data_IF_754758822607
#
_entry.id   IF_754758822607
#
_cell.length_a   1.000
_cell.length_b   1.000
_cell.length_c   1.000
_cell.angle_alpha   90.00
_cell.angle_beta   90.00
_cell.angle_gamma   90.00
#
_symmetry.space_group_name_H-M   'P 1'
#
loop_
_entity.id
_entity.type
_entity.pdbx_description
1 polymer ?
#
# COMPACT_ATOMS: atom_id res chain seq x y z
N UNK A 1 -18.78 22.04 4.44
CA UNK A 1 -18.02 20.30 3.98
C UNK A 1 -16.56 20.37 4.93
N UNK A 2 -16.08 21.60 5.19
CA UNK A 2 -14.32 21.60 5.58
C UNK A 2 -14.55 20.94 6.75
N UNK A 3 -15.78 21.48 7.69
CA UNK A 3 -15.26 21.00 9.10
C UNK A 3 -15.80 19.39 9.35
N UNK A 4 -16.60 18.89 8.40
CA UNK A 4 -16.74 17.23 8.55
C UNK A 4 -15.99 16.32 8.17
N UNK A 5 -15.26 17.31 6.89
CA UNK A 5 -14.11 16.48 6.26
C UNK A 5 -12.43 16.67 7.47
N UNK A 6 -12.45 17.53 8.15
CA UNK A 6 -11.46 17.46 9.06
C UNK A 6 -11.89 16.86 10.23
N UNK A 7 -13.20 16.63 10.53
CA UNK A 7 -13.75 15.69 12.29
C UNK A 7 -13.68 14.08 11.46
N UNK A 8 -14.18 13.91 10.33
CA UNK A 8 -13.88 12.15 10.42
C UNK A 8 -12.80 12.29 9.87
N UNK A 9 -11.70 12.74 9.43
CA UNK A 9 -10.40 12.39 8.93
C UNK A 9 -10.06 12.24 10.51
N UNK A 10 -9.97 13.27 10.80
CA UNK A 10 -9.14 13.21 12.44
C UNK A 10 -9.76 11.85 13.30
N UNK A 11 -10.82 11.51 13.43
CA UNK A 11 -11.47 10.42 14.10
C UNK A 11 -10.99 8.87 13.37
N UNK A 12 -10.77 8.90 12.26
CA UNK A 12 -10.19 7.86 11.68
C UNK A 12 -8.58 7.75 11.94
N UNK A 13 -8.19 8.99 11.49
CA UNK A 13 -6.57 8.96 12.29
C UNK A 13 -6.81 8.40 13.79
N UNK A 14 -7.52 9.13 14.62
CA UNK A 14 -6.86 8.42 16.21
C UNK A 14 -7.20 6.78 15.94
N UNK A 15 -8.65 6.46 15.10
CA UNK A 15 -8.83 5.34 15.34
C UNK A 15 -7.70 4.29 14.93
N UNK A 16 -7.04 4.85 13.41
CA UNK A 16 -5.90 4.34 13.01
C UNK A 16 -4.48 4.08 14.10
N UNK A 17 -4.38 5.08 14.45
CA UNK A 17 -3.44 4.96 15.47
C UNK A 17 -3.43 4.17 16.56
N UNK A 18 -4.55 3.87 17.05
CA UNK A 18 -4.94 2.86 18.23
C UNK A 18 -5.02 1.53 17.29
N UNK A 19 -5.26 1.37 16.55
CA UNK A 19 -5.43 -0.10 15.49
C UNK A 19 -3.49 -0.31 15.83
N UNK A 20 -2.80 0.49 15.32
CA UNK A 20 -1.84 0.32 14.93
C UNK A 20 -0.75 0.15 16.42
N UNK A 21 -1.32 0.81 17.40
CA UNK A 21 -0.60 0.84 18.56
C UNK A 21 -1.06 -0.83 19.33
N UNK A 22 -2.43 -1.22 19.18
CA UNK A 22 -2.45 -2.27 19.85
C UNK A 22 -1.87 -3.47 19.25
N UNK A 23 -1.44 -3.14 17.72
CA UNK A 23 -1.01 -4.44 16.91
C UNK A 23 0.09 -4.69 17.08
N UNK A 24 1.31 -3.30 17.49
CA UNK A 24 2.32 -3.37 16.93
C UNK A 24 2.83 -3.71 18.40
N UNK A 25 1.85 -3.53 19.49
CA UNK A 25 2.41 -3.65 20.73
C UNK A 25 2.00 -4.82 21.84
N UNK A 26 1.49 -5.90 20.31
CA UNK A 26 1.02 -7.33 20.68
C UNK A 26 -0.39 -7.25 21.83
N UNK A 27 -0.76 -6.36 21.88
CA UNK A 27 -2.55 -6.34 22.66
C UNK A 27 -3.02 -7.25 22.62
N UNK A 28 -3.50 -7.91 23.62
CA UNK A 28 -4.67 -9.23 24.12
C UNK A 28 -5.94 -8.85 22.92
N UNK A 29 -6.16 -8.04 22.38
CA UNK A 29 -7.12 -7.59 21.35
C UNK A 29 -7.06 -8.69 20.21
N UNK A 30 -6.19 -7.97 19.32
CA UNK A 30 -5.27 -8.34 18.06
C UNK A 30 -4.87 -9.40 18.00
N UNK A 31 -4.14 -10.20 19.62
CA UNK A 31 -3.69 -11.49 19.61
C UNK A 31 -5.32 -12.19 19.46
N UNK A 32 -6.27 -12.78 19.94
CA UNK A 32 -7.45 -13.22 20.18
C UNK A 32 -7.70 -13.17 18.86
N UNK A 33 -7.95 -11.90 18.15
CA UNK A 33 -8.61 -11.65 17.07
C UNK A 33 -7.93 -12.70 15.81
N UNK A 34 -6.32 -12.62 15.92
CA UNK A 34 -5.99 -13.45 14.56
C UNK A 34 -5.39 -15.02 15.14
N UNK A 35 -5.58 -15.27 16.61
CA UNK A 35 -5.86 -16.61 17.00
C UNK A 35 -7.21 -17.10 16.51
N UNK A 36 -8.36 -16.52 16.38
CA UNK A 36 -9.54 -17.01 16.13
C UNK A 36 -9.51 -17.27 14.55
N UNK A 37 -9.18 -16.32 13.82
CA UNK A 37 -9.36 -16.13 12.13
C UNK A 37 -8.06 -16.80 11.70
N UNK A 38 -7.21 -17.87 12.57
CA UNK A 38 -5.99 -18.50 11.96
C UNK A 38 -5.03 -17.60 10.98
N UNK A 39 -4.69 -16.40 11.28
CA UNK A 39 -4.26 -15.77 11.01
C UNK A 39 -2.70 -15.60 11.75
N UNK A 40 -1.79 -15.84 10.82
CA UNK A 40 -0.32 -15.88 11.34
C UNK A 40 0.09 -15.00 12.44
N UNK A 41 0.64 -15.07 13.50
CA UNK A 41 1.36 -14.28 14.31
C UNK A 41 1.77 -12.84 14.23
N UNK A 42 2.84 -13.29 13.16
CA UNK A 42 3.91 -12.18 12.57
C UNK A 42 3.12 -11.03 11.71
N UNK A 43 1.70 -11.52 11.17
CA UNK A 43 1.05 -10.51 10.66
C UNK A 43 0.13 -9.33 11.26
N UNK A 44 0.61 -9.76 12.92
CA UNK A 44 0.21 -8.59 13.20
C UNK A 44 0.85 -7.69 13.51
N UNK A 45 2.34 -7.65 13.60
CA UNK A 45 2.85 -6.65 13.44
C UNK A 45 3.14 -6.25 11.99
N UNK A 46 3.58 -7.07 11.25
CA UNK A 46 3.60 -6.56 9.37
C UNK A 46 2.93 -7.89 8.43
N UNK A 47 1.38 -7.39 7.98
CA UNK A 47 1.40 -6.23 7.38
C UNK A 47 0.75 -5.71 8.11
N UNK A 48 -0.39 -5.87 9.04
CA UNK A 48 -1.28 -5.18 9.62
C UNK A 48 -1.20 -3.97 10.68
N UNK A 49 -0.62 -4.34 11.74
CA UNK A 49 -0.08 -2.85 12.06
C UNK A 49 0.64 -1.90 11.46
N UNK A 50 1.43 -2.37 10.64
CA UNK A 50 2.11 -1.39 9.93
C UNK A 50 1.41 -0.63 8.81
N UNK A 51 0.57 -0.97 8.40
CA UNK A 51 -0.98 -1.11 7.56
C UNK A 51 -1.63 0.02 8.04
N UNK A 52 -1.98 0.03 9.37
CA UNK A 52 -2.94 1.07 10.42
C UNK A 52 -2.07 2.17 10.69
N UNK A 53 -0.52 1.91 11.08
CA UNK A 53 0.30 3.25 11.07
C UNK A 53 0.61 4.03 9.71
N UNK A 54 0.54 3.33 8.86
CA UNK A 54 1.01 4.13 7.18
C UNK A 54 -0.40 5.08 7.15
N UNK A 55 -2.08 4.10 7.30
CA UNK A 55 -3.22 4.97 7.14
C UNK A 55 -3.51 5.93 7.67
N UNK A 56 -3.00 6.18 9.58
CA UNK A 56 -2.88 6.90 10.09
C UNK A 56 -2.19 8.71 9.85
N UNK A 57 -0.60 7.74 9.26
CA UNK A 57 -0.13 8.93 8.23
C UNK A 57 -0.59 9.52 7.37
N UNK A 58 -1.14 8.49 6.54
CA UNK A 58 -1.53 9.03 5.45
C UNK A 58 -2.63 10.15 5.36
N UNK A 59 -3.87 9.85 6.15
CA UNK A 59 -4.94 10.65 7.14
C UNK A 59 -4.69 11.56 7.36
N UNK A 60 -3.84 11.96 8.20
CA UNK A 60 -3.19 12.97 8.80
C UNK A 60 -2.19 14.10 7.30
N UNK A 61 -1.60 13.38 7.20
CA UNK A 61 -1.24 14.57 5.52
C UNK A 61 -2.20 14.31 4.77
N UNK A 62 -3.01 13.76 4.73
CA UNK A 62 -4.13 13.69 3.80
C UNK A 62 -5.18 15.16 4.34
N UNK A 63 -4.93 15.19 5.92
CA UNK A 63 -5.82 16.57 5.72
C UNK A 63 -5.33 18.16 5.50
N UNK A 64 -3.97 18.15 4.50
CA UNK A 64 -3.34 19.52 3.94
C UNK A 64 -3.33 18.81 2.60
N UNK A 65 -3.27 17.58 1.89
CA UNK A 65 -3.35 17.06 0.74
C UNK A 65 -4.39 15.66 0.01
N UNK A 66 -5.64 15.86 0.02
CA UNK A 66 -6.85 15.54 -0.02
C UNK A 66 -6.39 14.41 -1.03
N UNK A 67 -5.85 14.07 -1.49
CA UNK A 67 -5.15 12.68 -2.74
C UNK A 67 -4.90 12.24 -1.50
N UNK A 68 -3.67 12.14 -0.75
CA UNK A 68 -2.91 11.33 0.40
C UNK A 68 -4.12 10.88 1.44
N UNK A 69 -5.45 11.71 1.63
CA UNK A 69 -6.02 11.39 2.39
C UNK A 69 -7.40 10.00 1.96
N UNK A 70 -7.67 10.26 0.71
CA UNK A 70 -8.52 9.40 -0.66
C UNK A 70 -7.65 8.18 -0.61
N UNK A 71 -6.64 7.82 -0.71
CA UNK A 71 -5.63 7.05 -1.15
C UNK A 71 -5.60 5.90 0.19
N UNK A 72 -5.50 6.97 1.39
CA UNK A 72 -5.28 6.10 2.92
C UNK A 72 -6.30 5.35 3.05
N UNK A 73 -7.34 6.23 2.94
CA UNK A 73 -9.25 5.71 3.17
C UNK A 73 -9.89 4.44 2.40
N UNK A 74 -9.14 4.83 1.16
CA UNK A 74 -9.81 3.44 -0.09
C UNK A 74 -8.29 2.30 0.65
N UNK A 75 -7.18 2.20 0.75
CA UNK A 75 -6.69 1.30 1.12
C UNK A 75 -7.12 0.75 2.81
N UNK A 76 -7.53 1.85 3.48
CA UNK A 76 -8.77 1.61 4.73
C UNK A 76 -10.15 0.75 4.48
N UNK A 77 -10.73 1.19 3.58
CA UNK A 77 -11.99 0.43 2.86
C UNK A 77 -11.27 -1.21 2.43
N UNK A 78 -10.28 -1.40 1.48
CA UNK A 78 -9.37 -2.87 1.00
C UNK A 78 -9.46 -3.32 2.44
N UNK A 79 -8.71 -2.83 3.19
CA UNK A 79 -8.27 -3.79 4.78
C UNK A 79 -9.59 -4.00 5.25
N UNK A 80 -10.37 -3.27 5.14
CA UNK A 80 -11.74 -4.09 6.39
C UNK A 80 -12.76 -5.10 5.30
N UNK A 81 -12.50 -4.84 3.93
CA UNK A 81 -13.32 -5.74 3.04
C UNK A 81 -12.79 -6.85 3.68
N UNK A 82 -11.08 -7.06 3.24
CA UNK A 82 -10.11 -8.54 3.70
C UNK A 82 -10.47 -8.90 4.90
N UNK A 83 -10.68 -7.77 6.12
CA UNK A 83 -10.40 -8.31 7.53
C UNK A 83 -12.54 -9.60 7.54
N UNK A 84 -12.84 -8.47 6.78
CA UNK A 84 -14.73 -9.45 6.81
C UNK A 84 -14.60 -10.16 6.47
N UNK A 85 -13.62 -10.50 4.75
CA UNK A 85 -13.49 -11.91 4.46
C UNK A 85 -13.02 -13.04 5.14
N UNK A 86 -12.23 -12.41 5.92
CA UNK A 86 -11.19 -13.39 6.78
C UNK A 86 -12.33 -13.94 8.25
N UNK A 87 -13.24 -12.95 8.72
CA UNK A 87 -13.93 -13.50 9.31
C UNK A 87 -15.12 -14.67 8.94
N UNK A 88 -15.56 -14.19 7.78
CA UNK A 88 -16.82 -15.18 6.87
C UNK A 88 -15.96 -16.43 6.65
N UNK A 89 -14.80 -16.31 6.47
CA UNK A 89 -13.80 -17.58 5.89
C UNK A 89 -13.89 -18.63 6.55
N UNK A 90 -13.84 -18.46 8.14
CA UNK A 90 -13.59 -19.03 9.19
C UNK A 90 -14.92 -18.83 9.55
N UNK A 91 -16.65 -18.56 9.28
CA UNK A 91 -17.59 -18.85 9.41
C UNK A 91 -17.93 -17.58 10.69
N UNK A 92 -17.18 -16.95 11.24
CA UNK A 92 -17.61 -15.76 12.64
C UNK A 92 -17.89 -15.55 12.15
N UNK A 93 -19.01 -14.55 12.61
CA UNK A 93 -20.15 -13.55 13.24
C UNK A 93 -19.84 -12.64 13.82
N UNK A 94 -18.71 -12.42 14.67
CA UNK A 94 -17.84 -11.39 15.19
C UNK A 94 -17.63 -10.27 14.82
N UNK A 95 -18.51 -9.57 13.38
CA UNK A 95 -17.99 -8.69 12.72
C UNK A 95 -18.06 -6.94 12.84
N UNK A 96 -18.43 -7.04 13.98
CA UNK A 96 -18.55 -5.78 14.98
C UNK A 96 -17.64 -4.57 14.77
N UNK A 97 -16.51 -4.90 15.07
CA UNK A 97 -15.06 -4.00 14.58
C UNK A 97 -15.00 -3.66 13.35
N UNK A 98 -14.72 -4.57 12.53
CA UNK A 98 -14.78 -4.56 11.18
C UNK A 98 -15.49 -3.97 10.26
N UNK A 99 -16.54 -3.90 10.79
CA UNK A 99 -18.14 -3.72 10.37
C UNK A 99 -18.25 -1.62 10.56
N UNK A 100 -17.88 -1.56 11.38
CA UNK A 100 -17.61 -0.04 12.44
C UNK A 100 -16.25 0.75 11.43
N UNK A 101 -15.06 -0.42 11.40
CA UNK A 101 -14.03 0.26 10.79
C UNK A 101 -14.02 0.69 9.22
N UNK A 102 -14.88 -0.32 8.72
CA UNK A 102 -15.58 -0.15 7.22
C UNK A 102 -16.17 0.92 7.00
N UNK A 103 -17.72 1.42 7.98
CA UNK A 103 -18.18 2.39 7.83
C UNK A 103 -17.35 3.77 7.81
N UNK A 104 -17.08 3.49 8.73
CA UNK A 104 -16.28 5.05 9.11
C UNK A 104 -14.44 5.68 7.80
N UNK A 105 -14.17 4.72 7.32
CA UNK A 105 -13.25 4.15 6.31
C UNK A 105 -14.44 4.82 4.80
N UNK A 106 -15.24 4.17 4.90
CA UNK A 106 -16.45 4.43 3.68
C UNK A 106 -16.91 5.92 3.45
N UNK A 107 -17.09 6.21 4.68
CA UNK A 107 -17.27 7.76 5.46
C UNK A 107 -16.62 8.89 5.06
N UNK A 108 -15.51 8.69 5.85
CA UNK A 108 -13.99 9.23 5.30
C UNK A 108 -13.45 9.11 3.41
N UNK A 109 -13.29 8.34 2.79
CA UNK A 109 -13.67 8.24 2.04
C UNK A 109 -14.42 9.16 0.86
N UNK A 110 -15.47 9.11 1.41
CA UNK A 110 -16.81 9.77 0.43
C UNK A 110 -16.48 11.28 0.82
N UNK A 111 -16.26 11.36 2.10
CA UNK A 111 -16.47 12.72 2.66
C UNK A 111 -14.99 13.56 1.81
N UNK A 112 -13.87 12.85 2.17
CA UNK A 112 -12.63 13.78 1.12
C UNK A 112 -12.60 13.43 0.11
N UNK A 113 -13.30 12.43 -0.62
CA UNK A 113 -13.38 12.47 -2.37
C UNK A 113 -14.56 13.65 -2.56
N UNK A 114 -15.61 14.32 -2.16
CA UNK A 114 -16.39 15.32 -1.96
C UNK A 114 -15.90 16.74 -2.06
N UNK A 115 -15.17 16.55 -0.85
CA UNK A 115 -14.23 17.76 -0.12
C UNK A 115 -13.32 18.08 -1.26
N UNK A 116 -12.39 17.03 -1.40
CA UNK A 116 -11.45 17.39 -3.20
C UNK A 116 -12.05 17.55 -4.28
N UNK A 117 -13.19 17.26 -4.96
CA UNK A 117 -14.32 17.63 -6.13
C UNK A 117 -14.68 19.09 -5.76
N UNK A 118 -15.19 19.54 -4.62
CA UNK A 118 -15.46 20.63 -4.79
C UNK A 118 -14.60 21.75 -4.53
N UNK A 119 -13.41 21.54 -4.23
CA UNK A 119 -11.87 22.31 -4.28
C UNK A 119 -11.39 22.43 -6.17
N UNK A 120 -11.87 21.51 -7.21
CA UNK A 120 -11.00 21.39 -8.35
C UNK A 120 -9.74 20.68 -7.63
N UNK A 121 -9.14 20.34 -6.59
CA UNK A 121 -7.55 19.82 -5.93
C UNK A 121 -7.74 18.94 -5.86
N UNK A 122 -7.16 17.93 -6.51
CA UNK A 122 -7.37 16.36 -6.38
C UNK A 122 -5.51 16.55 -5.84
N UNK A 123 -5.41 17.38 -6.52
CA UNK A 123 -3.17 16.84 -5.99
C UNK A 123 -3.39 18.15 -5.18
N UNK A 124 -3.50 18.92 -4.38
CA UNK A 124 -2.83 20.29 -4.22
C UNK A 124 -1.28 20.51 -4.42
N UNK A 125 -0.46 20.81 -3.89
CA UNK A 125 1.07 20.72 -4.00
C UNK A 125 1.64 19.85 -5.07
N UNK A 126 0.96 18.64 -4.74
CA UNK A 126 1.14 17.42 -5.92
C UNK A 126 1.11 17.98 -7.97
N UNK A 127 -0.14 18.71 -7.35
CA UNK A 127 -0.81 19.16 -8.93
C UNK A 127 0.72 20.27 -9.66
N UNK A 128 1.12 20.84 -8.32
CA UNK A 128 2.33 21.57 -9.30
C UNK A 128 3.69 20.77 -10.03
N UNK A 129 3.75 19.44 -9.36
CA UNK A 129 5.13 18.78 -9.43
C UNK A 129 4.48 17.53 -10.17
N UNK A 130 3.42 17.05 -10.31
CA UNK A 130 3.24 15.92 -11.54
C UNK A 130 2.72 16.45 -12.93
N UNK A 131 2.97 16.00 -13.73
CA UNK A 131 2.67 16.29 -15.30
C UNK A 131 1.18 15.77 -15.70
N UNK A 132 0.17 16.26 -16.60
CA UNK A 132 -0.90 16.06 -16.58
C UNK A 132 -0.97 14.75 -17.74
N UNK A 133 -0.03 14.43 -18.49
CA UNK A 133 0.00 13.27 -18.87
C UNK A 133 1.27 12.71 -18.72
N UNK A 134 1.75 11.13 -19.24
CA UNK A 134 2.87 10.43 -18.58
C UNK A 134 3.77 10.82 -20.08
N UNK A 135 4.68 11.50 -20.04
CA UNK A 135 5.52 11.81 -21.74
C UNK A 135 7.06 10.97 -21.02
N UNK A 136 8.19 10.20 -21.71
CA UNK A 136 7.38 9.56 -22.08
C UNK A 136 6.87 8.15 -21.84
N UNK A 137 5.27 8.12 -22.37
CA UNK A 137 4.63 7.18 -21.90
C UNK A 137 5.14 5.64 -21.65
N UNK A 138 5.39 4.82 -22.43
CA UNK A 138 6.44 3.68 -23.03
C UNK A 138 7.32 3.49 -21.44
N UNK A 139 7.97 4.05 -20.81
CA UNK A 139 8.46 3.28 -20.00
C UNK A 139 7.93 2.81 -18.55
N UNK A 140 6.51 3.81 -18.42
CA UNK A 140 5.59 3.44 -17.52
C UNK A 140 4.69 1.94 -18.05
N UNK A 141 4.55 2.19 -19.30
CA UNK A 141 4.21 0.32 -20.24
C UNK A 141 5.13 -0.56 -19.59
N UNK A 142 6.82 -0.03 -20.36
CA UNK A 142 7.63 -1.34 -19.79
C UNK A 142 7.91 -1.88 -18.05
N UNK A 143 7.76 -0.76 -17.66
CA UNK A 143 7.76 -1.48 -16.04
C UNK A 143 6.56 -1.51 -15.64
N UNK A 144 5.40 -1.71 -15.94
CA UNK A 144 4.39 -2.58 -15.86
C UNK A 144 4.52 -3.73 -16.38
N UNK A 145 4.74 -3.89 -17.29
CA UNK A 145 5.04 -5.54 -18.19
C UNK A 145 6.28 -6.12 -17.37
N UNK A 146 7.25 -5.33 -17.13
CA UNK A 146 7.90 -6.39 -15.56
C UNK A 146 7.41 -6.11 -14.85
N UNK A 147 6.71 -5.54 -13.85
CA UNK A 147 6.01 -5.91 -12.60
C UNK A 147 5.06 -7.10 -12.69
N UNK A 148 4.45 -7.21 -13.82
CA UNK A 148 3.48 -8.34 -14.08
C UNK A 148 4.43 -9.84 -14.03
N UNK A 149 5.41 -9.71 -14.77
CA UNK A 149 6.26 -10.60 -15.16
C UNK A 149 6.74 -11.41 -13.62
N UNK A 150 6.83 -10.45 -12.81
CA UNK A 150 7.78 -10.85 -11.89
C UNK A 150 6.39 -11.06 -11.01
N UNK A 151 5.10 -10.40 -11.10
CA UNK A 151 3.98 -11.02 -10.24
C UNK A 151 3.67 -12.77 -10.09
N UNK A 152 3.42 -12.53 -11.77
CA UNK A 152 3.58 -14.30 -12.15
C UNK A 152 4.27 -15.57 -11.44
N UNK A 153 5.52 -14.67 -11.79
CA UNK A 153 7.11 -15.97 -11.16
C UNK A 153 6.49 -16.10 -9.55
N UNK A 154 6.01 -15.35 -8.87
CA UNK A 154 6.04 -15.00 -7.67
C UNK A 154 4.66 -15.74 -7.06
N UNK A 155 3.63 -15.90 -7.98
CA UNK A 155 2.69 -17.07 -7.88
C UNK A 155 2.82 -18.70 -7.03
N UNK A 156 3.57 -18.95 -8.19
CA UNK A 156 4.23 -20.41 -7.70
C UNK A 156 5.54 -19.75 -7.84
N UNK A 157 6.45 -19.13 -6.54
CA UNK A 157 7.31 -18.76 -6.97
C UNK A 157 9.04 -20.24 -7.37
N UNK A 158 9.06 -19.43 -8.09
CA UNK A 158 10.50 -20.10 -9.23
C UNK A 158 11.55 -20.57 -8.13
N UNK A 159 12.34 -21.10 -8.58
CA UNK A 159 13.18 -21.58 -7.66
C UNK A 159 14.81 -20.40 -7.37
N UNK A 160 14.60 -19.57 -8.23
CA UNK A 160 15.15 -17.99 -8.19
C UNK A 160 14.84 -17.34 -7.12
N UNK A 161 13.17 -17.23 -7.29
CA UNK A 161 12.56 -15.84 -6.38
C UNK A 161 12.48 -16.54 -4.88
N UNK A 162 11.84 -18.08 -4.75
CA UNK A 162 12.23 -18.37 -3.44
C UNK A 162 13.22 -18.59 -2.65
N UNK A 163 14.32 -18.86 -3.80
CA UNK A 163 15.79 -18.53 -2.93
C UNK A 163 15.91 -16.68 -2.46
N UNK A 164 15.66 -16.23 -3.32
CA UNK A 164 15.77 -14.53 -3.47
C UNK A 164 14.94 -14.32 -1.37
N UNK A 165 13.74 -15.13 -2.30
CA UNK A 165 12.66 -14.58 -0.57
C UNK A 165 13.79 -15.40 1.25
N UNK A 166 14.09 -16.54 0.80
CA UNK A 166 14.73 -17.36 2.04
C UNK A 166 16.02 -16.20 2.41
N UNK A 167 16.77 -15.83 1.30
CA UNK A 167 18.39 -15.33 1.88
C UNK A 167 17.53 -13.97 2.35
N UNK A 168 16.93 -13.17 1.95
CA UNK A 168 16.56 -11.86 3.03
C UNK A 168 15.92 -12.24 3.99
N UNK A 169 15.34 -13.44 4.51
CA UNK A 169 14.51 -13.54 5.70
C UNK A 169 13.38 -13.24 5.69
N UNK A 170 12.74 -13.52 4.73
CA UNK A 170 11.11 -13.05 3.87
C UNK A 170 10.30 -14.08 5.20
N UNK A 171 9.36 -13.61 6.15
CA UNK A 171 8.49 -14.62 6.22
C UNK A 171 7.71 -15.00 5.60
N UNK A 172 7.17 -16.81 5.54
CA UNK A 172 6.74 -17.49 4.98
C UNK A 172 5.19 -17.51 4.13
N UNK A 173 4.46 -16.61 5.42
CA UNK A 173 3.41 -16.50 5.29
C UNK A 173 2.86 -15.35 4.59
N UNK A 174 4.56 -13.95 4.46
CA UNK A 174 3.51 -13.22 3.28
C UNK A 174 4.40 -13.36 1.85
N UNK A 175 4.69 -14.60 1.96
CA UNK A 175 5.17 -14.70 0.73
C UNK A 175 3.95 -14.97 -0.77
N UNK A 176 2.46 -15.16 -0.26
CA UNK A 176 1.58 -15.35 -0.56
C UNK A 176 1.02 -13.87 -1.29
N UNK A 177 1.27 -13.01 -0.84
CA UNK A 177 0.91 -11.40 -0.44
C UNK A 177 2.10 -10.83 -1.66
N UNK A 178 3.00 -11.42 -1.86
CA UNK A 178 4.31 -10.94 -2.66
C UNK A 178 3.18 -10.65 -3.96
N UNK A 179 2.77 -11.34 -4.91
CA UNK A 179 2.72 -11.41 -6.20
C UNK A 179 1.85 -10.52 -6.52
N UNK A 180 0.25 -10.54 -5.60
CA UNK A 180 -0.44 -8.74 -5.11
C UNK A 180 -0.43 -7.98 -5.04
N UNK A 181 0.49 -7.91 -4.44
CA UNK A 181 1.20 -6.24 -4.39
C UNK A 181 2.07 -5.84 -5.65
N UNK A 182 2.61 -6.78 -6.52
CA UNK A 182 3.05 -6.31 -7.86
C UNK A 182 2.02 -6.49 -8.78
N UNK A 183 0.59 -7.57 -8.99
CA UNK A 183 -0.42 -6.94 -9.50
C UNK A 183 -0.92 -5.82 -9.38
N UNK A 184 -0.94 -5.19 -8.11
CA UNK A 184 -1.68 -3.72 -7.70
C UNK A 184 -0.86 -2.74 -8.25
N UNK A 185 0.71 -2.78 -8.51
CA UNK A 185 1.47 -1.86 -8.77
C UNK A 185 1.24 -1.97 -10.24
N UNK A 186 0.95 -2.98 -11.43
CA UNK A 186 0.74 -3.24 -12.62
C UNK A 186 -0.75 -2.61 -12.59
N UNK A 187 -1.51 -2.91 -11.59
CA UNK A 187 -2.84 -2.16 -12.10
C UNK A 187 -2.58 -0.40 -11.81
N UNK A 188 -2.00 -0.17 -10.73
CA UNK A 188 -1.77 1.45 -10.72
C UNK A 188 -1.13 1.93 -11.44
N UNK A 189 -0.07 1.19 -12.39
CA UNK A 189 0.72 2.06 -13.34
C UNK A 189 0.12 1.98 -14.51
N UNK A 190 -0.71 1.06 -14.95
CA UNK A 190 -1.50 0.88 -16.23
C UNK A 190 -2.53 1.87 -15.91
N UNK A 191 -3.62 1.92 -14.64
CA UNK A 191 -4.08 3.48 -13.83
C UNK A 191 -3.67 4.37 -14.79
N UNK A 192 -2.58 5.14 -14.05
CA UNK A 192 -1.37 5.98 -14.09
C UNK A 192 -1.48 6.46 -15.54
N UNK A 193 -1.38 5.87 -16.37
CA UNK A 193 -1.41 6.37 -18.08
C UNK A 193 -2.65 7.10 -18.37
N UNK A 194 -3.72 7.28 -18.32
CA UNK A 194 -4.89 7.93 -18.05
C UNK A 194 -5.08 8.98 -16.57
N UNK A 195 -4.73 8.05 -15.74
CA UNK A 195 -4.90 8.90 -14.33
C UNK A 195 -3.47 9.36 -13.77
N UNK A 196 -2.49 10.36 -14.06
CA UNK A 196 -1.17 10.81 -13.77
C UNK A 196 -0.93 10.27 -12.53
N UNK A 197 -1.58 10.78 -11.71
CA UNK A 197 -1.67 11.15 -10.32
C UNK A 197 -1.64 9.73 -9.58
N UNK A 198 -2.59 8.78 -10.04
CA UNK A 198 -1.79 7.49 -9.36
C UNK A 198 -1.20 6.89 -9.81
N UNK A 199 -0.62 6.85 -11.07
CA UNK A 199 0.90 6.58 -11.94
C UNK A 199 2.17 7.17 -10.96
N UNK A 200 2.07 8.43 -10.93
CA UNK A 200 2.52 8.95 -9.91
C UNK A 200 3.36 8.43 -8.79
N UNK A 201 1.82 7.92 -7.91
CA UNK A 201 1.92 7.60 -6.79
C UNK A 201 2.20 6.21 -6.65
N UNK A 202 1.98 5.36 -7.80
CA UNK A 202 2.17 3.88 -7.61
C UNK A 202 3.59 3.89 -8.24
N UNK A 203 4.40 4.93 -8.65
CA UNK A 203 5.95 5.17 -9.12
C UNK A 203 6.28 5.18 -7.92
N UNK A 204 6.19 5.96 -7.44
CA UNK A 204 6.34 6.30 -6.19
C UNK A 204 6.24 5.10 -5.15
N UNK A 205 5.70 4.48 -4.65
CA UNK A 205 5.36 3.42 -3.90
C UNK A 205 6.20 2.13 -4.38
N UNK A 206 6.87 2.25 -5.53
CA UNK A 206 7.69 1.19 -6.21
C UNK A 206 8.97 1.40 -5.61
N UNK A 207 9.51 2.72 -5.44
CA UNK A 207 10.23 3.35 -4.95
C UNK A 207 10.40 2.96 -3.70
N UNK A 208 9.48 3.24 -2.76
CA UNK A 208 9.72 2.78 -1.34
C UNK A 208 9.94 1.14 -0.75
N UNK A 209 9.22 0.69 -1.85
CA UNK A 209 9.20 -0.73 -2.06
C UNK A 209 10.91 -1.39 -2.49
N UNK A 210 11.23 -0.96 -3.47
CA UNK A 210 12.41 -1.67 -3.36
C UNK A 210 13.16 -0.64 -2.71
N UNK A 211 13.62 0.37 -2.12
CA UNK A 211 14.59 0.76 -1.05
C UNK A 211 14.15 -0.09 0.08
N UNK A 212 13.27 -0.42 0.26
CA UNK A 212 12.65 -1.93 1.58
C UNK A 212 13.65 -3.28 0.70
N UNK A 213 13.32 -3.36 -0.32
CA UNK A 213 14.05 -4.26 -1.27
C UNK A 213 15.15 -4.53 -1.09
N UNK A 214 16.11 -3.53 -1.29
CA UNK A 214 17.51 -3.09 -1.31
C UNK A 214 17.81 -2.88 0.43
N UNK A 215 17.83 -2.64 1.38
CA UNK A 215 17.86 -2.78 2.54
C UNK A 215 17.97 -3.73 3.42
N UNK A 216 16.69 -4.83 2.64
CA UNK A 216 16.88 -6.77 3.12
C UNK A 216 17.97 -7.31 2.79
N UNK A 217 18.12 -6.83 1.51
CA UNK A 217 19.29 -7.90 0.92
C UNK A 217 20.72 -7.10 1.78
N UNK A 218 21.29 -5.80 1.76
CA UNK A 218 22.31 -5.45 2.26
C UNK A 218 22.53 -6.06 3.61
N UNK A 219 21.01 -5.78 4.56
CA UNK A 219 20.66 -6.36 5.84
C UNK A 219 21.35 -7.83 6.10
N UNK A 220 21.12 -8.73 5.18
CA UNK A 220 21.34 -9.94 5.02
C UNK A 220 22.42 -10.42 4.31
N UNK A 221 23.33 -9.51 3.91
CA UNK A 221 24.50 -9.49 3.43
C UNK A 221 24.39 -10.32 2.10
N UNK A 222 23.40 -10.19 1.25
CA UNK A 222 22.89 -10.94 -0.06
C UNK A 222 23.52 -9.93 -1.15
N UNK A 223 25.17 -9.87 -1.47
CA UNK A 223 25.30 -8.77 -2.41
C UNK A 223 26.01 -9.41 -4.01
N UNK A 224 24.83 -10.40 -3.99
CA UNK A 224 24.70 -11.58 -5.79
C UNK A 224 24.10 -10.75 -6.84
N UNK A 225 23.46 -11.41 -7.35
CA UNK A 225 22.98 -11.12 -8.76
C UNK A 225 21.48 -10.60 -8.01
N UNK A 226 20.97 -10.63 -6.72
CA UNK A 226 19.89 -10.76 -6.31
C UNK A 226 19.63 -9.03 -5.88
N UNK A 227 20.82 -8.02 -5.07
CA UNK A 227 20.78 -7.26 -5.01
C UNK A 227 20.92 -6.48 -6.42
N UNK A 228 22.00 -6.45 -6.93
CA UNK A 228 22.28 -5.96 -8.28
C UNK A 228 21.70 -5.85 -9.51
N UNK A 229 20.97 -7.03 -9.88
CA UNK A 229 20.08 -7.24 -11.48
C UNK A 229 18.46 -6.80 -10.67
N UNK A 230 18.00 -7.60 -9.36
CA UNK A 230 16.67 -7.64 -8.94
C UNK A 230 16.63 -6.09 -8.06
N UNK A 231 16.83 -5.87 -7.11
CA UNK A 231 16.60 -5.12 -6.73
C UNK A 231 17.55 -3.56 -7.18
N UNK A 232 18.52 -3.66 -7.34
CA UNK A 232 18.93 -1.96 -7.33
C UNK A 232 18.15 -1.84 -9.08
N UNK A 233 18.26 -2.55 -9.58
CA UNK A 233 18.13 -2.06 -11.31
C UNK A 233 16.74 -2.10 -11.34
N UNK A 234 15.44 -2.55 -10.95
CA UNK A 234 14.04 -1.75 -10.61
C UNK A 234 14.16 -0.75 -9.77
N UNK A 235 15.14 -0.50 -9.14
CA UNK A 235 15.04 1.06 -8.21
C UNK A 235 15.22 1.89 -9.07
N UNK A 236 16.64 1.73 -9.46
CA UNK A 236 16.90 2.86 -10.26
C UNK A 236 15.44 3.20 -11.66
N UNK A 237 15.33 1.97 -12.25
CA UNK A 237 14.18 1.96 -13.66
C UNK A 237 12.96 2.22 -12.74
N UNK A 238 12.34 2.80 -11.40
CA UNK A 238 11.33 2.88 -10.93
C UNK A 238 11.71 4.55 -10.68
N UNK A 239 13.06 4.71 -10.13
CA UNK A 239 13.31 6.32 -10.06
C UNK A 239 13.15 7.30 -11.19
N UNK A 240 13.93 6.42 -12.66
CA UNK A 240 13.64 7.00 -14.15
C UNK A 240 11.94 7.49 -14.02
N UNK A 241 11.51 6.44 -14.07
CA UNK A 241 9.79 6.34 -14.74
C UNK A 241 9.25 7.89 -13.68
N UNK A 242 9.36 7.63 -12.49
CA UNK A 242 8.97 8.94 -12.08
C UNK A 242 9.44 9.85 -12.03
N UNK A 243 11.03 10.08 -12.32
CA UNK A 243 11.50 11.25 -12.37
C UNK A 243 10.74 11.88 -14.18
N UNK A 244 11.29 11.03 -15.21
CA UNK A 244 11.06 11.44 -16.67
C UNK A 244 9.88 11.40 -16.85
N UNK A 245 9.06 10.23 -16.68
CA UNK A 245 7.45 10.60 -17.00
C UNK A 245 6.35 11.28 -16.27
N UNK A 246 6.48 11.77 -14.64
CA UNK A 246 5.82 11.39 -13.70
C UNK A 246 5.68 13.56 -12.95
N UNK A 247 7.05 13.54 -13.05
CA UNK A 247 7.50 14.89 -12.63
C UNK A 247 7.83 16.07 -13.88
N UNK A 248 7.53 17.35 -13.62
CA UNK A 248 7.28 18.30 -14.41
C UNK A 248 9.36 18.76 -14.51
#
# INVERSE_FOLDING_TARGET
MTATYLTLTLIASIAALGGAVLNLTGHRLPVTEAQRLSVPMEWLSFPIGVSYALGFLGLLVGAAVPAVGIVAAAGFVVFFVLAIGAHLRVGDRSLGRATVGLALASATLVVTAMYAAEQDDLGGVVATYVRDVPEPWWPVVLLAVIQIGDAVMCFKPVGFIARCFTDVGLPRALWPVMPWVKVAATVGLVAGLWVPYVGALTSAALIVYFVCAVTAHIRARDIGRNLFLNATLSLVLCVAVFGFCFLR
#
